data_IF_659152107970
#
_entry.id   IF_659152107970
#
_cell.length_a   1.000
_cell.length_b   1.000
_cell.length_c   1.000
_cell.angle_alpha   90.00
_cell.angle_beta   90.00
_cell.angle_gamma   90.00
#
_symmetry.space_group_name_H-M   'P 1'
#
loop_
_entity.id
_entity.type
_entity.pdbx_description
1 polymer ?
#
# COMPACT_ATOMS: atom_id res chain seq x y z
N UNK A 1 46.07 18.61 27.00
CA UNK A 1 45.11 18.00 26.43
C UNK A 1 44.14 18.69 26.38
N UNK A 2 43.31 19.16 24.91
CA UNK A 2 42.28 19.62 24.82
C UNK A 2 40.99 19.34 25.46
N UNK A 3 40.40 20.25 26.15
CA UNK A 3 39.07 20.47 27.13
C UNK A 3 38.37 20.41 25.89
N UNK A 4 37.32 19.29 25.77
CA UNK A 4 36.71 18.76 25.00
C UNK A 4 35.79 19.78 26.17
N UNK A 5 34.61 20.52 25.14
CA UNK A 5 33.61 21.24 25.34
C UNK A 5 32.30 20.33 26.05
N UNK A 6 32.05 19.17 27.06
CA UNK A 6 31.14 18.66 26.96
C UNK A 6 29.97 19.10 27.04
N UNK A 7 29.51 19.98 27.21
CA UNK A 7 28.51 20.96 26.32
C UNK A 7 28.42 20.47 24.85
N UNK A 8 29.04 20.91 24.21
CA UNK A 8 29.26 20.84 22.75
C UNK A 8 29.47 19.79 22.22
N UNK A 9 29.62 18.43 22.74
CA UNK A 9 29.97 17.28 22.42
C UNK A 9 28.19 16.77 23.03
N UNK A 10 27.62 16.83 23.63
CA UNK A 10 26.01 16.50 24.21
C UNK A 10 25.37 16.68 23.19
N UNK A 11 25.43 18.01 22.77
CA UNK A 11 24.69 18.97 21.90
C UNK A 11 24.89 18.15 20.03
N UNK A 12 25.80 18.07 19.92
CA UNK A 12 26.59 17.31 18.98
C UNK A 12 25.91 15.81 18.62
N UNK A 13 25.65 15.29 19.78
CA UNK A 13 25.43 13.61 20.35
C UNK A 13 23.76 13.72 19.93
N UNK A 14 22.88 14.39 20.61
CA UNK A 14 21.62 14.79 20.65
C UNK A 14 20.76 15.44 18.92
N UNK A 15 21.76 16.19 18.82
CA UNK A 15 21.73 16.49 17.26
C UNK A 15 21.60 15.39 16.01
N UNK A 16 22.82 14.79 16.11
CA UNK A 16 22.68 13.54 15.78
C UNK A 16 21.75 12.33 15.57
N UNK A 17 21.76 12.13 17.11
CA UNK A 17 20.40 11.16 17.22
C UNK A 17 18.95 11.72 16.38
N UNK A 18 19.02 13.15 16.99
CA UNK A 18 17.77 13.28 16.04
C UNK A 18 17.57 13.36 14.60
N UNK A 19 18.76 13.60 13.72
CA UNK A 19 18.42 13.31 12.36
C UNK A 19 18.71 11.80 12.16
N UNK A 20 19.04 10.78 13.12
CA UNK A 20 18.84 9.63 12.80
C UNK A 20 17.46 9.12 12.78
N UNK A 21 17.31 9.48 13.99
CA UNK A 21 15.57 9.08 14.31
C UNK A 21 14.84 9.95 13.57
N UNK A 22 14.62 11.32 12.84
CA UNK A 22 14.19 11.73 11.21
C UNK A 22 14.32 10.91 9.92
N UNK A 23 15.64 10.60 10.33
CA UNK A 23 15.98 9.52 9.42
C UNK A 23 15.55 8.50 9.08
N UNK A 24 15.67 8.01 10.38
CA UNK A 24 15.16 6.21 10.56
C UNK A 24 12.93 6.79 10.43
N UNK A 25 12.07 7.49 11.25
CA UNK A 25 11.02 8.20 10.82
C UNK A 25 10.05 8.04 9.19
N UNK A 26 11.25 8.48 8.64
CA UNK A 26 11.76 9.40 7.29
C UNK A 26 11.67 7.58 6.21
N UNK A 27 12.46 6.76 6.57
CA UNK A 27 12.82 6.07 5.66
C UNK A 27 11.67 4.66 6.04
N UNK A 28 11.13 4.43 7.30
CA UNK A 28 10.16 3.58 7.86
C UNK A 28 8.84 4.15 8.61
N UNK A 29 7.98 4.62 7.36
CA UNK A 29 6.39 5.11 8.12
C UNK A 29 6.08 4.22 8.77
N UNK A 30 5.76 4.42 9.99
CA UNK A 30 4.49 3.61 10.41
C UNK A 30 3.02 3.88 9.37
N UNK A 31 2.37 2.89 9.62
CA UNK A 31 1.25 2.72 8.71
C UNK A 31 0.29 3.57 9.87
N UNK A 32 -0.58 4.76 8.97
CA UNK A 32 -1.96 5.12 10.18
C UNK A 32 -2.51 3.92 10.85
N UNK A 33 -3.00 3.20 10.64
CA UNK A 33 -3.97 2.07 11.57
C UNK A 33 -3.23 0.43 11.35
N UNK A 34 -3.37 -0.57 12.59
CA UNK A 34 -2.95 -1.56 12.70
C UNK A 34 -3.32 -2.68 11.33
N UNK A 35 -2.64 -2.72 11.14
CA UNK A 35 -3.28 -4.53 10.03
C UNK A 35 -4.34 -4.77 10.34
N UNK A 36 -5.65 -4.42 9.90
CA UNK A 36 -6.76 -5.56 10.00
C UNK A 36 -6.31 -7.00 9.45
N UNK A 37 -6.63 -8.05 10.65
CA UNK A 37 -6.51 -8.97 10.13
C UNK A 37 -8.06 -9.99 9.77
N UNK A 38 -7.57 -10.67 8.27
CA UNK A 38 -8.54 -11.62 7.58
C UNK A 38 -8.40 -12.73 7.64
N UNK A 39 -9.10 -13.39 7.49
CA UNK A 39 -8.99 -15.11 7.35
C UNK A 39 -9.42 -15.21 6.08
N UNK A 40 -7.66 -15.75 5.86
CA UNK A 40 -7.77 -16.53 4.31
C UNK A 40 -8.92 -16.22 3.38
N UNK A 41 -9.64 -17.44 3.97
CA UNK A 41 -11.05 -18.11 3.26
C UNK A 41 -12.28 -17.08 3.11
N UNK A 42 -12.38 -15.73 3.98
CA UNK A 42 -13.19 -15.39 3.53
C UNK A 42 -13.91 -14.79 2.28
N UNK A 43 -15.26 -15.03 2.73
CA UNK A 43 -16.34 -14.90 1.10
C UNK A 43 -15.83 -13.41 0.66
N UNK A 44 -16.03 -12.59 1.27
CA UNK A 44 -15.86 -11.43 1.22
C UNK A 44 -14.44 -11.10 0.37
N UNK A 45 -13.56 -11.23 0.52
CA UNK A 45 -12.01 -10.71 0.04
C UNK A 45 -12.11 -11.83 -0.88
N UNK A 46 -12.63 -13.22 -0.91
CA UNK A 46 -12.75 -14.05 -2.02
C UNK A 46 -13.25 -13.50 -3.07
N UNK A 47 -14.41 -12.91 -3.44
CA UNK A 47 -14.88 -12.30 -4.05
C UNK A 47 -14.40 -10.83 -4.98
N UNK A 48 -14.09 -10.45 -3.65
CA UNK A 48 -13.35 -8.83 -4.21
C UNK A 48 -11.53 -9.21 -4.82
N UNK A 49 -11.24 -10.60 -4.81
CA UNK A 49 -10.28 -11.15 -5.63
C UNK A 49 -10.88 -11.19 -6.61
N UNK A 50 -11.88 -11.92 -7.22
CA UNK A 50 -12.71 -12.11 -8.41
C UNK A 50 -12.78 -10.97 -9.10
N UNK A 51 -13.34 -10.12 -8.43
CA UNK A 51 -14.07 -9.13 -8.94
C UNK A 51 -12.74 -8.26 -9.67
N UNK A 52 -11.78 -7.97 -8.67
CA UNK A 52 -10.07 -7.38 -9.05
C UNK A 52 -10.21 -8.03 -10.48
N UNK A 53 -9.63 -8.91 -10.79
CA UNK A 53 -9.31 -9.95 -11.67
C UNK A 53 -9.98 -9.69 -13.03
N UNK A 54 -11.73 -9.81 -12.48
CA UNK A 54 -12.52 -9.30 -13.85
C UNK A 54 -12.57 -7.90 -14.20
N UNK A 55 -11.73 -6.97 -13.50
CA UNK A 55 -11.62 -5.89 -14.00
C UNK A 55 -10.55 -4.95 -14.32
N UNK A 56 -9.61 -6.15 -14.45
CA UNK A 56 -8.28 -5.95 -15.71
C UNK A 56 -8.38 -5.17 -16.71
N UNK A 57 -8.92 -5.50 -17.38
CA UNK A 57 -9.32 -4.55 -18.38
C UNK A 57 -9.76 -3.13 -18.61
N UNK A 58 -10.37 -2.99 -17.36
CA UNK A 58 -10.90 -1.91 -17.07
C UNK A 58 -9.76 -0.65 -16.76
N UNK A 59 -8.85 -1.41 -15.43
CA UNK A 59 -7.24 -1.12 -14.80
C UNK A 59 -6.79 -1.07 -15.87
N UNK A 60 -6.72 -1.55 -17.20
CA UNK A 60 -5.22 -1.14 -18.24
C UNK A 60 -6.30 0.03 -19.16
N UNK A 61 -7.12 0.05 -19.86
CA UNK A 61 -8.16 1.38 -20.21
C UNK A 61 -7.94 2.36 -18.91
N UNK A 62 -7.79 2.89 -17.60
CA UNK A 62 -7.61 3.48 -16.96
C UNK A 62 -6.29 3.84 -16.89
N UNK A 63 -5.14 3.17 -16.70
CA UNK A 63 -4.25 3.30 -17.10
C UNK A 63 -3.61 4.65 -18.60
N UNK A 64 -4.48 3.77 -19.45
CA UNK A 64 -4.18 4.75 -20.69
C UNK A 64 -4.66 6.04 -20.90
N UNK A 65 -5.39 6.81 -19.45
CA UNK A 65 -6.01 8.13 -19.20
C UNK A 65 -5.14 8.55 -18.22
N UNK A 66 -5.55 9.67 -18.41
CA UNK A 66 -4.98 10.89 -17.23
C UNK A 66 -5.77 10.80 -15.57
N UNK A 67 -4.89 10.19 -15.02
CA UNK A 67 -5.25 9.75 -13.78
C UNK A 67 -3.71 10.28 -12.52
N UNK A 68 -4.32 10.49 -10.88
CA UNK A 68 -3.34 11.22 -10.14
C UNK A 68 -2.25 10.25 -10.09
N UNK A 69 -3.02 9.14 -9.32
CA UNK A 69 -1.97 7.56 -8.59
C UNK A 69 -2.59 6.50 -9.30
N UNK A 70 -2.26 5.39 -9.37
CA UNK A 70 -2.21 4.31 -9.36
C UNK A 70 -1.80 3.39 -8.62
N UNK A 71 -2.09 2.23 -7.55
CA UNK A 71 -1.56 0.98 -6.97
C UNK A 71 -1.99 0.00 -7.19
N UNK A 72 -1.28 -0.55 -7.11
CA UNK A 72 -1.34 -2.08 -6.95
C UNK A 72 -1.41 -3.04 -5.96
N UNK A 73 -1.94 -4.16 -5.99
CA UNK A 73 -1.64 -5.03 -4.38
C UNK A 73 -1.05 -6.65 -5.40
N UNK A 74 0.10 -6.84 -4.53
CA UNK A 74 0.73 -7.83 -4.85
C UNK A 74 1.07 -8.82 -3.79
N UNK A 75 1.02 -10.12 -4.05
CA UNK A 75 1.89 -11.33 -3.17
C UNK A 75 3.25 -11.03 -2.89
N UNK A 76 3.86 -10.73 -2.01
CA UNK A 76 5.02 -10.40 -1.44
C UNK A 76 5.58 -12.24 -0.71
N UNK A 77 6.70 -12.76 -1.00
CA UNK A 77 7.05 -13.27 -0.04
C UNK A 77 8.15 -13.18 0.69
N UNK A 78 8.08 -12.73 2.17
CA UNK A 78 9.18 -12.16 2.81
C UNK A 78 10.43 -12.70 3.13
N UNK A 79 11.52 -12.11 4.08
CA UNK A 79 12.89 -12.93 3.94
C UNK A 79 12.45 -14.52 5.38
N UNK A 80 11.45 -14.22 5.56
CA UNK A 80 10.66 -15.01 6.73
C UNK A 80 9.64 -16.27 5.84
N UNK A 81 9.87 -16.15 4.70
CA UNK A 81 9.03 -16.95 4.39
C UNK A 81 7.73 -17.12 4.36
N UNK A 82 7.11 -16.15 4.77
CA UNK A 82 5.63 -15.66 5.28
C UNK A 82 5.32 -14.74 3.42
N UNK A 83 3.90 -15.32 3.75
CA UNK A 83 3.13 -14.45 2.36
C UNK A 83 2.80 -13.19 2.93
N UNK A 84 2.50 -12.01 2.14
CA UNK A 84 2.55 -11.04 2.64
C UNK A 84 1.71 -10.07 0.82
N UNK A 85 0.53 -9.27 1.55
CA UNK A 85 -0.07 -8.46 0.59
C UNK A 85 0.21 -7.22 0.67
N UNK A 86 1.32 -6.34 -0.31
CA UNK A 86 1.83 -4.60 -0.60
C UNK A 86 1.36 -4.44 -1.09
N UNK A 87 0.75 -3.03 -1.10
CA UNK A 87 0.59 -2.13 -2.33
C UNK A 87 2.00 -1.53 -2.73
N UNK A 88 1.98 -1.27 -3.87
CA UNK A 88 2.80 -0.56 -4.81
C UNK A 88 2.27 0.44 -5.68
N UNK A 89 2.79 1.26 -6.23
CA UNK A 89 2.43 2.01 -6.82
C UNK A 89 3.05 2.31 -8.09
N UNK A 90 2.12 2.10 -9.30
CA UNK A 90 2.41 2.38 -10.69
C UNK A 90 3.08 3.58 -10.55
N UNK A 91 4.33 2.94 -11.48
CA UNK A 91 5.48 4.02 -12.38
C UNK A 91 4.95 4.47 -13.77
N UNK A 92 5.33 3.30 -14.48
CA UNK A 92 4.87 3.43 -16.16
C UNK A 92 4.61 1.87 -16.33
N UNK A 93 3.72 2.05 -17.72
CA UNK A 93 3.20 0.70 -18.02
C UNK A 93 4.92 0.44 -18.81
N UNK A 94 5.58 -0.90 -18.48
CA UNK A 94 6.24 -1.11 -19.67
C UNK A 94 6.22 -1.86 -20.79
N UNK A 95 4.90 -2.43 -20.94
CA UNK A 95 4.19 -2.67 -22.29
C UNK A 95 3.35 -3.65 -22.32
N UNK A 96 2.29 -4.46 -23.25
CA UNK A 96 1.66 -5.01 -23.16
C UNK A 96 0.62 -5.84 -21.68
N UNK A 97 1.57 -5.89 -20.88
CA UNK A 97 1.55 -6.98 -20.03
C UNK A 97 2.34 -7.09 -18.98
N UNK A 98 3.40 -5.62 -18.81
CA UNK A 98 3.83 -5.47 -17.61
C UNK A 98 3.85 -4.04 -17.28
N UNK A 99 4.11 -3.99 -16.08
CA UNK A 99 4.08 -2.63 -15.26
C UNK A 99 5.44 -2.72 -14.29
N UNK A 100 6.00 -1.12 -14.66
CA UNK A 100 7.39 -0.98 -13.75
C UNK A 100 6.49 -0.10 -12.14
N UNK A 101 6.77 -0.81 -11.27
CA UNK A 101 5.73 -0.43 -9.81
C UNK A 101 7.39 0.17 -8.93
N UNK A 102 6.31 0.60 -7.71
CA UNK A 102 7.66 0.85 -6.64
C UNK A 102 6.52 0.39 -5.16
N UNK A 103 7.15 -0.46 -4.22
CA UNK A 103 6.51 -0.83 -3.02
C UNK A 103 6.11 0.50 -2.24
N UNK A 104 4.91 0.65 -1.62
CA UNK A 104 4.82 1.98 -0.91
C UNK A 104 4.17 1.34 0.37
N UNK A 105 3.79 -0.17 0.54
CA UNK A 105 4.03 -0.45 2.20
C UNK A 105 4.81 -1.26 2.13
N UNK A 106 5.52 -1.48 3.12
CA UNK A 106 6.93 -2.16 3.77
C UNK A 106 5.89 -3.62 4.07
N UNK A 107 6.55 -4.72 3.68
CA UNK A 107 6.29 -6.10 4.33
C UNK A 107 6.89 -6.32 5.72
N UNK A 108 5.77 -6.94 6.33
CA UNK A 108 5.76 -6.80 8.19
C UNK A 108 6.79 -7.32 8.55
N UNK A 109 6.83 -8.76 7.65
CA UNK A 109 7.94 -9.59 7.94
C UNK A 109 8.85 -9.82 7.76
N UNK A 110 9.49 -9.15 6.43
CA UNK A 110 10.84 -8.52 6.13
C UNK A 110 12.00 -8.14 6.73
N UNK A 111 13.32 -8.33 6.67
CA UNK A 111 14.35 -8.25 7.28
C UNK A 111 15.23 -7.90 6.49
N UNK A 112 16.46 -6.75 6.49
CA UNK A 112 17.26 -6.81 5.42
C UNK A 112 17.06 -5.57 4.24
N UNK A 113 17.79 -5.20 3.30
CA UNK A 113 17.49 -4.84 2.21
C UNK A 113 16.51 -5.21 1.78
N UNK A 114 15.52 -4.33 1.30
CA UNK A 114 14.32 -4.45 0.01
C UNK A 114 14.16 -3.90 -0.77
N UNK A 115 14.88 -4.38 -1.85
CA UNK A 115 14.87 -3.46 -3.28
C UNK A 115 13.57 -2.52 -3.19
N UNK A 116 12.89 -1.51 -3.73
CA UNK A 116 11.79 -0.78 -4.00
C UNK A 116 11.20 -0.87 -4.86
N UNK A 117 11.70 -1.06 -5.86
CA UNK A 117 11.21 -0.86 -7.57
C UNK A 117 11.62 -2.04 -8.42
N UNK A 118 10.23 -2.55 -8.56
CA UNK A 118 9.88 -4.05 -9.16
C UNK A 118 9.50 -3.57 -10.65
N UNK A 119 9.31 -4.98 -11.23
CA UNK A 119 8.43 -5.41 -12.62
C UNK A 119 7.49 -6.20 -12.04
N UNK A 120 6.32 -6.24 -12.18
CA UNK A 120 4.99 -7.48 -12.63
C UNK A 120 4.40 -7.27 -13.84
N UNK A 121 3.60 -8.45 -13.74
CA UNK A 121 2.76 -8.60 -15.06
C UNK A 121 1.41 -8.30 -14.24
N UNK A 122 0.29 -7.85 -14.62
CA UNK A 122 -0.97 -7.96 -14.93
C UNK A 122 -1.83 -8.90 -14.35
N UNK A 123 -1.38 -10.15 -14.87
CA UNK A 123 -1.94 -11.44 -14.31
C UNK A 123 -1.96 -11.69 -12.66
N UNK A 124 -0.57 -11.23 -12.24
CA UNK A 124 0.36 -11.39 -10.59
C UNK A 124 -0.63 -10.14 -10.12
N UNK A 125 -1.18 -9.55 -9.98
CA UNK A 125 -2.43 -8.46 -9.57
C UNK A 125 -3.02 -9.04 -8.74
N UNK A 126 -3.07 -9.24 -7.27
CA UNK A 126 -3.87 -9.05 -6.36
C UNK A 126 -5.33 -8.60 -6.66
N UNK A 127 -5.08 -6.91 -6.28
CA UNK A 127 -6.04 -5.52 -6.74
C UNK A 127 -5.25 -4.91 -7.11
N UNK A 128 -5.90 -3.59 -8.00
CA UNK A 128 -5.61 -2.44 -8.56
C UNK A 128 -6.80 -1.17 -7.40
N UNK A 129 -6.27 -0.17 -8.04
CA UNK A 129 -6.78 1.06 -7.74
C UNK A 129 -6.29 2.37 -8.26
N UNK A 130 -6.93 3.18 -8.93
CA UNK A 130 -6.45 4.08 -9.54
C UNK A 130 -7.66 5.66 -9.09
N UNK A 131 -7.14 6.43 -9.06
CA UNK A 131 -7.10 7.79 -8.77
C UNK A 131 -7.08 8.25 -9.98
N UNK A 132 -8.28 9.14 -10.41
CA UNK A 132 -8.87 9.55 -11.23
C UNK A 132 -8.24 11.44 -11.35
N UNK A 133 -8.31 11.99 -12.35
CA UNK A 133 -8.29 13.45 -11.56
C UNK A 133 -9.44 14.13 -11.17
N UNK A 134 -10.43 13.86 -11.23
CA UNK A 134 -12.15 13.88 -10.66
C UNK A 134 -11.91 13.95 -9.03
N UNK A 135 -10.53 13.03 -8.64
CA UNK A 135 -10.70 12.46 -7.03
C UNK A 135 -11.52 10.98 -7.16
N UNK A 136 -11.89 10.71 -8.10
CA UNK A 136 -12.83 9.40 -8.22
C UNK A 136 -11.71 7.91 -7.64
N UNK A 137 -12.17 7.48 -7.06
CA UNK A 137 -11.46 5.82 -6.60
C UNK A 137 -12.11 4.73 -7.80
N UNK A 138 -11.34 4.04 -8.28
CA UNK A 138 -11.49 2.77 -9.35
C UNK A 138 -10.77 1.74 -8.25
N UNK A 139 -11.97 0.84 -8.28
CA UNK A 139 -10.97 -0.58 -7.91
C UNK A 139 -11.07 -0.60 -6.41
N UNK A 140 -9.95 -1.00 -5.97
CA UNK A 140 -9.70 -1.48 -4.58
C UNK A 140 -10.53 -2.02 -3.84
N UNK A 141 -11.01 -3.37 -4.61
CA UNK A 141 -12.27 -4.34 -4.45
C UNK A 141 -11.54 -4.91 -3.02
N UNK A 142 -10.44 -5.70 -2.47
CA UNK A 142 -9.84 -5.99 -1.41
C UNK A 142 -9.90 -5.23 -0.29
N UNK A 143 -10.03 -3.62 -0.48
CA UNK A 143 -10.00 -2.88 0.64
C UNK A 143 -11.33 -2.37 1.24
N UNK A 144 -12.21 -2.66 0.19
CA UNK A 144 -13.68 -2.25 0.19
C UNK A 144 -14.27 -3.38 1.03
N UNK A 145 -13.45 -4.37 0.50
CA UNK A 145 -14.09 -6.05 1.16
C UNK A 145 -13.75 -5.96 2.60
N UNK A 146 -12.43 -5.51 2.75
CA UNK A 146 -11.74 -5.28 4.36
C UNK A 146 -12.79 -4.38 5.29
N UNK A 147 -13.47 -3.19 4.57
CA UNK A 147 -13.94 -2.24 5.26
C UNK A 147 -15.51 -2.93 5.45
N UNK A 148 -16.07 -3.78 4.49
CA UNK A 148 -16.95 -4.79 4.57
C UNK A 148 -17.10 -5.74 5.94
N UNK A 149 -15.89 -6.43 6.15
CA UNK A 149 -15.56 -7.25 6.92
C UNK A 149 -15.10 -6.11 8.44
N UNK A 150 -14.80 -5.58 7.97
CA UNK A 150 -14.55 -4.78 9.72
C UNK A 150 -16.11 -4.56 10.70
N UNK A 151 -17.02 -3.79 9.47
CA UNK A 151 -18.20 -3.89 10.14
C UNK A 151 -19.17 -4.97 10.50
N UNK A 152 -18.90 -6.08 9.49
CA UNK A 152 -19.06 -7.58 9.83
C UNK A 152 -18.58 -7.84 11.59
N UNK A 153 -17.88 -7.61 11.80
CA UNK A 153 -17.06 -7.61 13.20
C UNK A 153 -16.65 -6.90 14.55
N UNK A 154 -17.86 -5.74 14.02
CA UNK A 154 -18.10 -4.62 14.72
C UNK A 154 -17.49 -3.48 14.70
N UNK A 155 -16.67 -3.42 14.22
CA UNK A 155 -15.33 -2.80 14.48
C UNK A 155 -15.58 -1.17 13.58
N UNK A 156 -14.67 0.09 14.41
CA UNK A 156 -15.56 1.36 13.89
C UNK A 156 -14.08 1.34 13.00
N UNK A 157 -14.34 2.04 11.82
CA UNK A 157 -13.64 2.16 10.66
C UNK A 157 -13.36 3.71 11.16
N UNK A 158 -12.11 4.34 11.22
CA UNK A 158 -11.85 5.53 11.40
C UNK A 158 -12.33 6.77 10.39
N UNK A 159 -12.01 8.13 10.61
CA UNK A 159 -13.13 9.14 9.66
C UNK A 159 -12.45 8.86 8.57
N UNK A 160 -11.00 8.69 8.37
CA UNK A 160 -9.82 8.94 6.96
C UNK A 160 -9.83 7.63 6.43
N UNK A 161 -10.79 6.36 6.51
CA UNK A 161 -11.37 5.46 5.90
C UNK A 161 -12.44 5.36 5.30
N UNK A 162 -13.74 5.96 6.08
CA UNK A 162 -14.89 6.46 5.70
C UNK A 162 -14.70 7.77 4.74
N UNK A 163 -13.62 8.70 4.43
CA UNK A 163 -13.91 9.48 3.52
C UNK A 163 -13.19 8.72 2.30
N UNK A 164 -12.15 7.98 2.58
CA UNK A 164 -11.51 7.08 1.26
C UNK A 164 -12.65 6.30 0.66
N UNK A 165 -13.80 5.47 1.84
CA UNK A 165 -14.50 5.15 1.12
C UNK A 165 -15.47 5.61 0.28
N UNK A 166 -16.14 6.66 0.65
CA UNK A 166 -16.84 7.73 0.24
C UNK A 166 -16.24 8.52 -1.60
N UNK A 167 -15.10 7.97 -1.87
CA UNK A 167 -14.30 8.20 -3.17
C UNK A 167 -14.51 7.40 -3.94
N UNK A 168 -14.93 6.13 -3.73
CA UNK A 168 -15.04 4.72 -4.67
C UNK A 168 -15.98 5.17 -5.52
N UNK A 169 -16.21 5.70 -6.92
CA UNK A 169 -16.83 5.50 -7.91
C UNK A 169 -17.64 4.29 -8.45
N UNK A 170 -17.07 3.37 -8.67
CA UNK A 170 -17.21 2.38 -9.03
C UNK A 170 -18.43 1.93 -7.78
N UNK A 171 -19.46 1.60 -8.35
CA UNK A 171 -20.87 0.79 -7.47
C UNK A 171 -20.71 -0.38 -7.03
N UNK A 172 -21.20 -0.69 -5.37
CA UNK A 172 -20.96 -1.82 -5.65
C UNK A 172 -22.43 -2.29 -6.14
N UNK A 173 -22.46 -2.93 -7.33
CA UNK A 173 -23.16 -3.69 -8.25
C UNK A 173 -23.51 -5.19 -7.38
N UNK A 174 -24.39 -4.43 -6.41
CA UNK A 174 -25.30 -5.64 -5.59
C UNK A 174 -26.32 -6.38 -6.51
#
# INVERSE_FOLDING_TARGET
MPHIDIELALVFLLALLLCMCLYMRWRYPVPDYPPMATHADDPLMQEAKARARAGLDCFRALLGEQYENALVKLRFVSSAGRVEYVWAEVLDVLGPDELGIRLVTPPVTHSGRLARLYRCRFDELVDWQVRDRAGGLHGGYTERALFAVARRDGLQLPDSLLQRERAYVDGDSS
#
